data_IF_345967388604
#
_entry.id   IF_345967388604
#
_cell.length_a   1.000
_cell.length_b   1.000
_cell.length_c   1.000
_cell.angle_alpha   90.00
_cell.angle_beta   90.00
_cell.angle_gamma   90.00
#
_symmetry.space_group_name_H-M   'P 1'
#
loop_
_entity.id
_entity.type
_entity.pdbx_description
1 polymer ?
#
# COMPACT_ATOMS: atom_id res chain seq x y z
N UNK A 1 -13.39 0.75 -6.48
CA UNK A 1 -13.87 0.70 -5.31
C UNK A 1 -14.32 2.19 -4.63
N UNK A 2 -14.31 2.22 -3.12
CA UNK A 2 -14.31 3.78 -2.90
C UNK A 2 -13.99 3.76 -1.53
N UNK A 3 -13.09 4.97 -0.84
CA UNK A 3 -12.11 5.27 0.60
C UNK A 3 -12.45 6.40 0.90
N UNK A 4 -11.99 6.50 1.79
CA UNK A 4 -12.38 7.87 2.46
C UNK A 4 -10.73 8.40 3.12
N UNK A 5 -10.23 9.67 2.69
CA UNK A 5 -9.15 10.07 3.13
C UNK A 5 -8.79 11.20 3.37
N UNK A 6 -7.82 12.06 3.57
CA UNK A 6 -7.70 13.02 3.31
C UNK A 6 -6.32 13.30 2.25
N UNK A 7 -6.03 14.01 1.72
CA UNK A 7 -4.98 13.97 0.22
C UNK A 7 -4.20 15.17 0.57
N UNK A 8 -2.60 14.47 0.65
CA UNK A 8 -1.64 15.71 0.81
C UNK A 8 -0.69 15.02 -0.64
N UNK A 9 -0.17 16.61 -1.21
CA UNK A 9 1.23 15.97 -1.95
C UNK A 9 2.60 16.34 -1.28
N UNK A 10 3.52 16.39 -1.54
CA UNK A 10 4.64 17.14 -1.18
C UNK A 10 4.84 18.11 -2.14
N UNK A 11 5.05 19.70 -1.42
CA UNK A 11 4.99 20.73 -2.21
C UNK A 11 6.99 21.21 -1.69
N UNK A 12 7.65 21.89 -2.42
CA UNK A 12 8.53 22.50 -2.58
C UNK A 12 8.42 24.28 -1.14
N UNK A 13 9.44 24.39 -0.52
CA UNK A 13 9.16 25.60 0.32
C UNK A 13 9.98 26.76 -0.59
N UNK A 14 9.39 27.56 0.15
CA UNK A 14 9.55 28.83 -1.17
C UNK A 14 11.41 29.03 -0.78
N UNK A 15 11.90 28.82 0.14
CA UNK A 15 13.40 28.95 0.65
C UNK A 15 14.77 28.00 -0.03
N UNK A 16 13.59 27.36 -0.85
CA UNK A 16 14.48 26.62 -2.31
C UNK A 16 15.36 25.13 -1.29
N UNK A 17 14.36 24.77 -0.68
CA UNK A 17 15.51 23.29 -0.29
C UNK A 17 14.76 22.50 0.35
N UNK A 18 13.73 23.08 1.07
CA UNK A 18 12.78 22.04 1.90
C UNK A 18 11.30 21.80 1.51
N UNK A 19 11.33 20.11 1.63
CA UNK A 19 9.88 19.45 1.29
C UNK A 19 9.60 19.20 2.68
N UNK A 20 7.82 19.51 2.32
CA UNK A 20 6.62 19.28 3.21
C UNK A 20 5.26 18.78 2.50
N UNK A 21 4.74 18.01 3.35
CA UNK A 21 3.42 17.45 3.41
C UNK A 21 2.02 18.59 2.67
N UNK A 22 1.88 19.20 1.92
CA UNK A 22 1.20 20.29 1.64
C UNK A 22 -0.58 19.51 1.67
N UNK A 23 -1.47 19.96 2.88
CA UNK A 23 -2.50 19.44 2.38
C UNK A 23 -3.18 20.26 1.14
N UNK A 24 -3.97 19.61 0.29
CA UNK A 24 -4.96 19.08 -0.54
C UNK A 24 -6.43 19.30 -0.94
N UNK A 25 -6.88 18.01 0.28
CA UNK A 25 -8.11 18.34 0.88
C UNK A 25 -8.47 18.96 1.91
N UNK A 26 -8.96 19.78 2.32
CA UNK A 26 -9.86 20.48 2.98
C UNK A 26 -10.76 19.42 4.53
N UNK A 27 -11.21 17.98 4.03
CA UNK A 27 -11.84 17.54 4.77
C UNK A 27 -11.26 16.28 4.21
N UNK A 28 -11.81 15.41 4.81
CA UNK A 28 -12.02 13.85 4.28
C UNK A 28 -12.39 13.60 3.16
N UNK A 29 -12.45 13.45 1.88
CA UNK A 29 -13.02 13.22 0.83
C UNK A 29 -13.42 12.10 0.72
N UNK A 30 -14.47 11.35 -0.57
CA UNK A 30 -14.16 10.11 -1.03
C UNK A 30 -13.20 9.75 -2.13
N UNK A 31 -12.17 8.90 -2.12
CA UNK A 31 -11.29 8.41 -2.98
C UNK A 31 -11.95 6.94 -3.94
N UNK A 32 -12.23 7.55 -5.13
CA UNK A 32 -12.37 6.81 -6.10
C UNK A 32 -11.48 6.12 -6.72
N UNK A 33 -11.80 4.65 -6.86
CA UNK A 33 -10.63 4.06 -7.43
C UNK A 33 -10.87 3.00 -8.36
N UNK A 34 -10.68 3.06 -9.08
CA UNK A 34 -11.14 2.37 -10.84
C UNK A 34 -10.21 1.51 -11.45
N UNK A 35 -10.38 0.60 -11.77
CA UNK A 35 -9.30 -0.42 -12.54
C UNK A 35 -9.32 -0.06 -14.11
N UNK A 36 -8.20 0.49 -14.52
CA UNK A 36 -8.94 1.21 -15.80
C UNK A 36 -8.62 0.22 -17.22
N UNK A 37 -7.04 0.16 -16.73
CA UNK A 37 -6.22 -1.33 -17.55
C UNK A 37 -5.55 -2.51 -16.43
N UNK A 38 -6.01 -3.50 -17.13
CA UNK A 38 -5.84 -4.97 -16.91
C UNK A 38 -5.11 -5.69 -18.21
N UNK A 39 -3.96 -5.56 -17.90
CA UNK A 39 -2.89 -6.35 -19.13
C UNK A 39 -2.28 -7.42 -18.38
N UNK A 40 -1.60 -8.24 -19.02
CA UNK A 40 -0.49 -9.18 -18.79
C UNK A 40 0.49 -8.86 -17.88
N UNK A 41 0.86 -7.42 -18.27
CA UNK A 41 1.98 -6.82 -18.20
C UNK A 41 2.26 -5.75 -17.11
N UNK A 42 0.78 -4.51 -16.92
CA UNK A 42 0.42 -3.66 -16.46
C UNK A 42 -0.53 -3.61 -16.07
N UNK A 43 -1.04 -3.69 -14.77
CA UNK A 43 -2.43 -3.03 -14.46
C UNK A 43 -2.50 -1.45 -14.03
N UNK A 44 -3.71 -0.78 -14.55
CA UNK A 44 -3.38 0.62 -14.48
C UNK A 44 -4.55 1.34 -13.39
N UNK A 45 -4.25 1.28 -12.28
CA UNK A 45 -5.58 1.79 -11.65
C UNK A 45 -5.79 3.41 -11.60
N UNK A 46 -7.05 3.90 -11.68
CA UNK A 46 -7.23 5.51 -11.51
C UNK A 46 -7.88 5.96 -10.83
N UNK A 47 -7.21 6.74 -9.21
CA UNK A 47 -7.68 7.04 -8.26
C UNK A 47 -7.80 8.89 -8.85
N UNK A 48 -9.48 9.10 -8.24
CA UNK A 48 -10.19 10.27 -8.50
C UNK A 48 -10.88 10.91 -7.02
N UNK A 49 -10.73 12.38 -7.14
CA UNK A 49 -11.82 12.79 -5.59
C UNK A 49 -11.64 13.63 -6.04
N UNK A 50 -13.01 14.49 -5.64
CA UNK A 50 -13.62 15.76 -5.78
C UNK A 50 -13.90 16.52 -4.74
N UNK A 51 -13.67 17.86 -4.30
CA UNK A 51 -14.30 18.38 -3.34
C UNK A 51 -15.51 18.53 -2.89
N UNK A 52 -16.12 19.54 -2.33
CA UNK A 52 -17.32 19.45 -2.07
C UNK A 52 -18.21 20.71 -2.50
N UNK A 53 -16.98 21.36 -3.77
CA UNK A 53 -17.93 22.27 -4.93
C UNK A 53 -17.55 21.19 -6.47
N UNK A 54 -17.72 19.98 -6.22
CA UNK A 54 -17.61 18.96 -7.27
C UNK A 54 -16.54 19.38 -8.53
N UNK A 55 -15.54 20.45 -7.79
CA UNK A 55 -14.06 20.32 -8.57
C UNK A 55 -13.37 19.13 -8.25
N UNK A 56 -12.36 18.90 -9.66
CA UNK A 56 -11.81 17.81 -9.62
C UNK A 56 -10.33 18.16 -8.73
N UNK A 57 -10.14 17.52 -7.23
CA UNK A 57 -8.85 18.31 -6.28
C UNK A 57 -7.58 16.99 -6.66
N UNK A 58 -7.92 15.62 -7.21
CA UNK A 58 -7.09 14.99 -6.94
C UNK A 58 -7.37 13.59 -8.22
N UNK A 59 -6.72 13.74 -9.04
CA UNK A 59 -6.27 12.70 -10.77
C UNK A 59 -5.40 12.20 -10.65
N UNK A 60 -5.12 11.14 -10.54
CA UNK A 60 -3.68 10.35 -10.74
C UNK A 60 -3.55 8.99 -10.97
N UNK A 61 -3.14 8.09 -11.74
CA UNK A 61 -3.02 6.89 -12.20
C UNK A 61 -1.62 6.08 -11.81
N UNK A 62 -1.92 4.79 -11.08
CA UNK A 62 -0.75 4.52 -10.33
C UNK A 62 -1.07 2.91 -10.91
N UNK A 63 0.45 3.15 -11.72
CA UNK A 63 0.68 1.74 -12.35
C UNK A 63 1.24 0.60 -11.63
N UNK A 64 1.00 -0.96 -12.06
CA UNK A 64 2.00 -2.01 -11.20
C UNK A 64 2.13 -2.38 -12.61
N UNK A 65 2.95 -3.59 -12.42
CA UNK A 65 4.50 -3.13 -11.64
C UNK A 65 5.09 -1.78 -11.67
N UNK A 66 5.40 -1.28 -10.89
CA UNK A 66 6.30 0.22 -10.77
C UNK A 66 6.11 1.28 -10.36
N UNK A 67 4.31 1.14 -9.42
CA UNK A 67 4.70 2.27 -8.77
C UNK A 67 4.48 1.85 -7.14
N UNK A 68 5.70 1.98 -5.89
CA UNK A 68 6.22 1.95 -4.63
C UNK A 68 5.30 2.49 -4.07
N UNK A 69 4.24 1.97 -3.56
CA UNK A 69 3.18 2.60 -2.99
C UNK A 69 3.97 2.27 -1.03
N UNK A 70 3.83 3.05 -0.01
CA UNK A 70 4.73 3.10 1.40
C UNK A 70 3.23 3.09 2.04
N UNK A 71 3.72 2.22 3.23
CA UNK A 71 2.97 3.01 4.51
C UNK A 71 4.01 3.31 5.53
N UNK A 72 3.60 5.08 5.57
CA UNK A 72 4.26 5.07 6.62
C UNK A 72 3.85 5.19 8.10
N UNK A 73 2.60 5.32 8.09
CA UNK A 73 1.76 4.58 9.56
C UNK A 73 0.63 3.95 9.40
N UNK A 74 0.20 3.18 10.32
CA UNK A 74 -1.24 2.81 10.23
C UNK A 74 -2.00 3.09 8.70
N UNK A 75 -2.51 4.60 9.11
CA UNK A 75 -3.57 5.14 8.22
C UNK A 75 -2.95 5.80 6.85
N UNK A 76 -1.65 6.08 6.97
CA UNK A 76 -1.17 6.73 6.42
C UNK A 76 -0.63 6.14 4.92
N UNK A 77 -0.61 6.27 3.95
CA UNK A 77 -0.07 5.76 2.83
C UNK A 77 0.57 6.79 1.98
N UNK A 78 1.96 6.75 1.27
CA UNK A 78 1.98 7.61 0.18
C UNK A 78 3.04 6.67 -1.18
N UNK A 79 3.48 7.47 -2.24
CA UNK A 79 4.18 7.14 -3.19
C UNK A 79 4.11 8.37 -4.08
N UNK A 80 5.36 7.58 -4.64
CA UNK A 80 5.55 8.96 -6.13
C UNK A 80 5.18 8.74 -7.55
N UNK A 81 4.22 9.49 -8.09
CA UNK A 81 3.71 9.70 -9.42
C UNK A 81 4.93 10.18 -10.04
N UNK A 82 5.30 8.90 -10.88
CA UNK A 82 6.00 9.09 -11.98
C UNK A 82 5.78 10.11 -13.26
N UNK A 83 4.13 9.89 -13.59
CA UNK A 83 4.20 10.88 -14.65
C UNK A 83 4.10 12.10 -14.36
N UNK A 84 4.05 12.73 -12.87
CA UNK A 84 3.46 14.34 -12.57
C UNK A 84 5.07 14.60 -12.18
N UNK A 85 6.02 13.73 -11.59
CA UNK A 85 7.11 13.91 -10.96
C UNK A 85 6.84 14.71 -9.29
N UNK A 86 5.23 13.41 -8.92
CA UNK A 86 4.78 14.40 -7.49
C UNK A 86 4.84 13.16 -6.89
N UNK A 87 4.79 13.39 -5.19
CA UNK A 87 4.71 12.25 -4.10
C UNK A 87 3.42 12.90 -3.78
N UNK A 88 2.84 11.51 -3.64
CA UNK A 88 1.34 11.64 -2.98
C UNK A 88 1.16 11.24 -1.83
N UNK A 89 0.22 11.44 -0.72
CA UNK A 89 -0.20 10.89 0.34
C UNK A 89 -2.01 10.66 1.07
N UNK A 90 -2.00 10.12 0.87
CA UNK A 90 -3.53 9.30 1.27
C UNK A 90 -3.20 8.82 2.85
N UNK A 91 -4.28 9.88 3.39
CA UNK A 91 -4.29 9.62 4.98
C UNK A 91 -5.87 9.18 4.95
N UNK A 92 -5.82 8.07 5.39
CA UNK A 92 -7.38 7.37 5.54
C UNK A 92 -8.04 7.44 6.87
N UNK A 93 -9.08 7.44 7.43
CA UNK A 93 -10.17 7.58 8.73
C UNK A 93 -9.84 6.28 9.44
N UNK A 94 -9.09 5.06 8.90
CA UNK A 94 -9.00 3.87 9.61
C UNK A 94 -7.89 3.31 8.95
N UNK A 95 -6.88 2.62 10.02
CA UNK A 95 -5.78 1.40 9.51
C UNK A 95 -6.40 0.21 8.38
N UNK A 96 -7.52 -0.19 8.41
CA UNK A 96 -8.31 -0.99 7.52
C UNK A 96 -8.28 -0.69 6.42
N UNK A 97 -8.60 0.78 6.04
CA UNK A 97 -8.64 1.16 4.79
C UNK A 97 -7.57 1.69 4.28
N UNK A 98 -6.58 1.65 4.73
CA UNK A 98 -5.20 2.12 4.24
C UNK A 98 -4.77 0.67 3.72
N UNK A 99 -5.10 -0.06 4.58
CA UNK A 99 -4.38 -1.97 4.50
C UNK A 99 -5.02 -2.47 3.04
N UNK A 100 -6.66 -2.10 2.90
CA UNK A 100 -7.40 -2.42 1.38
C UNK A 100 -6.94 -1.81 0.35
N UNK A 101 -6.35 -0.05 0.51
CA UNK A 101 -5.62 0.47 -0.47
C UNK A 101 -4.76 -0.03 -1.10
N UNK A 102 -3.85 -0.36 -0.56
CA UNK A 102 -2.67 -1.43 -0.78
C UNK A 102 -2.76 -2.62 -1.22
N UNK A 103 -3.14 -3.35 -0.17
CA UNK A 103 -3.46 -4.78 -1.36
C UNK A 103 -4.19 -4.84 -2.70
N UNK A 104 -5.15 -4.20 -2.66
CA UNK A 104 -5.79 -3.48 -3.62
C UNK A 104 -5.02 -3.19 -5.02
N UNK A 105 -3.85 -2.15 -4.88
CA UNK A 105 -3.08 -1.29 -5.81
C UNK A 105 -1.64 -2.23 -5.87
N UNK A 106 -1.56 -3.35 -4.93
CA UNK A 106 0.36 -4.09 -5.27
C UNK A 106 0.09 -5.36 -6.01
N UNK A 107 -1.25 -5.39 -7.14
CA UNK A 107 -1.29 -6.91 -7.23
C UNK A 107 -0.33 -7.62 -7.73
N UNK A 108 0.33 -8.73 -7.38
CA UNK A 108 0.83 -9.41 -7.22
C UNK A 108 2.69 -9.02 -7.68
N UNK A 109 3.53 -9.32 -6.39
CA UNK A 109 4.37 -10.60 -6.81
C UNK A 109 4.61 -11.25 -5.37
N UNK A 110 3.77 -12.30 -5.73
CA UNK A 110 3.74 -12.86 -4.98
C UNK A 110 4.59 -14.06 -5.21
N UNK A 111 6.04 -13.40 -5.27
CA UNK A 111 7.24 -14.32 -5.48
C UNK A 111 8.50 -14.52 -4.16
N UNK A 112 7.39 -13.97 -2.69
CA UNK A 112 7.63 -13.96 -1.65
C UNK A 112 7.73 -15.52 -1.31
N UNK A 113 7.65 -16.72 -2.56
CA UNK A 113 7.99 -17.83 -1.23
C UNK A 113 9.50 -18.19 -1.18
N UNK A 114 9.95 -17.98 -0.08
CA UNK A 114 11.34 -18.48 0.27
C UNK A 114 11.87 -17.90 1.88
N UNK A 115 11.41 -18.91 3.07
CA UNK A 115 12.72 -18.87 4.15
C UNK A 115 11.87 -19.09 5.22
N UNK A 116 12.71 -19.54 6.27
CA UNK A 116 12.35 -20.20 7.32
C UNK A 116 11.83 -21.75 8.32
N UNK A 117 11.57 -22.54 8.02
CA UNK A 117 13.21 -23.37 8.25
C UNK A 117 13.36 -24.49 8.08
N UNK A 118 14.81 -24.73 8.07
CA UNK A 118 15.09 -26.35 7.62
C UNK A 118 15.37 -26.57 9.39
N UNK A 119 14.68 -27.18 9.69
CA UNK A 119 15.17 -27.74 10.80
C UNK A 119 15.31 -29.40 11.23
N UNK A 120 15.97 -29.51 9.99
CA UNK A 120 16.85 -30.95 10.08
C UNK A 120 17.47 -31.43 11.50
N UNK A 121 16.93 -32.14 12.78
CA UNK A 121 17.56 -32.60 13.86
C UNK A 121 17.18 -34.24 14.01
N UNK A 122 18.10 -35.31 13.53
CA UNK A 122 18.89 -36.33 13.80
C UNK A 122 17.74 -36.97 14.77
N UNK A 123 17.41 -38.03 14.27
CA UNK A 123 17.63 -39.49 15.11
C UNK A 123 18.23 -40.14 16.56
N UNK A 124 17.35 -40.81 17.62
CA UNK A 124 17.90 -41.54 18.30
C UNK A 124 16.69 -41.74 19.57
N UNK A 125 16.36 -42.69 20.01
CA UNK A 125 16.70 -44.06 19.93
C UNK A 125 15.31 -44.74 21.06
N UNK A 126 15.76 -46.22 20.60
CA UNK A 126 14.56 -47.10 20.70
C UNK A 126 15.20 -47.73 21.75
N UNK A 127 14.07 -47.10 23.40
CA UNK A 127 13.62 -47.83 24.82
C UNK A 127 12.74 -48.41 24.83
N UNK A 128 12.89 -49.63 24.41
CA UNK A 128 12.45 -51.04 24.89
C UNK A 128 12.39 -51.15 26.54
N UNK A 129 11.68 -50.81 27.55
CA UNK A 129 11.81 -51.02 28.92
C UNK A 129 10.62 -52.55 28.99
N UNK A 130 10.96 -53.58 28.88
CA UNK A 130 10.83 -54.96 29.47
C UNK A 130 10.96 -54.55 30.69
N UNK A 131 9.77 -54.24 31.39
CA UNK A 131 9.29 -53.93 33.33
C UNK A 131 9.11 -55.46 33.77
N UNK A 132 8.85 -56.61 33.85
CA UNK A 132 8.51 -57.42 34.66
C UNK A 132 7.78 -57.00 35.83
N UNK A 133 6.59 -57.29 35.69
CA UNK A 133 6.43 -57.59 37.62
C UNK A 133 5.55 -59.35 37.19
N UNK A 134 6.12 -59.53 38.84
CA UNK A 134 5.60 -60.69 39.13
C UNK A 134 4.16 -61.46 39.17
#
# INVERSE_FOLDING_TARGET
>A
FRLWAEIFEVREGSDGGETFWGRVSEDVVPINVSLVQDGSDMTTFQLMAYNRLVEKIFDVQLCQPGTRIIQASDCFVHWRDSKQDKEWGLNFTIAQDARKFRDCCTVCSDDDADDDDDDDDDVADDVNDNDDED
#
